data_IF_907110842029
#
_entry.id   IF_907110842029
#
_cell.length_a   1.000
_cell.length_b   1.000
_cell.length_c   1.000
_cell.angle_alpha   90.00
_cell.angle_beta   90.00
_cell.angle_gamma   90.00
#
_symmetry.space_group_name_H-M   'P 1'
#
loop_
_entity.id
_entity.type
_entity.pdbx_description
1 polymer ?
2 polymer ?
3 non-polymer ?
4 non-polymer ?
5 non-polymer ?
6 non-polymer ?
7 water ?
#
# COMPACT_ATOMS: atom_id res chain seq x y z
N UNK A 3 19.58 -6.55 12.25
CA UNK A 3 18.68 -6.97 11.14
C UNK A 3 18.95 -6.16 9.90
N UNK A 4 18.94 -6.84 8.76
CA UNK A 4 19.19 -6.18 7.48
C UNK A 4 17.86 -5.72 6.94
N UNK A 5 17.73 -4.43 6.68
CA UNK A 5 16.51 -3.92 6.07
C UNK A 5 16.65 -3.96 4.56
N UNK A 6 15.61 -4.44 3.87
CA UNK A 6 15.63 -4.50 2.42
C UNK A 6 14.29 -4.06 1.86
N UNK A 7 14.30 -3.66 0.60
CA UNK A 7 13.08 -3.25 -0.08
C UNK A 7 12.71 -4.21 -1.19
N UNK A 8 11.43 -4.54 -1.28
CA UNK A 8 10.89 -5.41 -2.31
C UNK A 8 9.68 -4.76 -2.94
N UNK A 9 9.68 -4.63 -4.27
CA UNK A 9 8.51 -4.07 -4.98
C UNK A 9 7.89 -5.14 -5.87
N UNK A 10 6.57 -5.27 -5.84
CA UNK A 10 5.92 -6.33 -6.61
C UNK A 10 5.15 -5.71 -7.78
N UNK A 11 5.38 -6.26 -8.99
CA UNK A 11 4.76 -5.73 -10.19
C UNK A 11 4.21 -6.82 -11.09
N UNK A 12 3.31 -6.46 -11.98
CA UNK A 12 2.74 -7.38 -12.91
C UNK A 12 1.38 -6.87 -13.33
N UNK A 13 0.82 -7.47 -14.38
CA UNK A 13 -0.48 -7.03 -14.90
C UNK A 13 -1.59 -6.92 -13.83
N UNK A 14 -2.54 -6.02 -14.06
CA UNK A 14 -3.69 -5.88 -13.19
C UNK A 14 -4.41 -7.22 -13.12
N UNK A 15 -4.88 -7.58 -11.91
CA UNK A 15 -5.60 -8.82 -11.62
C UNK A 15 -4.74 -10.12 -11.60
N UNK A 16 -3.43 -10.04 -11.81
CA UNK A 16 -2.61 -11.25 -11.82
C UNK A 16 -2.23 -11.74 -10.42
N UNK A 17 -2.79 -11.11 -9.40
CA UNK A 17 -2.79 -11.66 -8.06
C UNK A 17 -1.73 -11.15 -7.08
N UNK A 18 -1.19 -9.95 -7.34
CA UNK A 18 -0.16 -9.37 -6.48
C UNK A 18 -0.59 -9.20 -5.01
N UNK A 19 -1.69 -8.49 -4.80
CA UNK A 19 -2.14 -8.15 -3.46
C UNK A 19 -2.50 -9.38 -2.65
N UNK A 20 -3.19 -10.34 -3.28
CA UNK A 20 -3.53 -11.59 -2.65
C UNK A 20 -2.29 -12.40 -2.31
N UNK A 21 -1.23 -12.27 -3.11
CA UNK A 21 0.04 -12.90 -2.78
C UNK A 21 0.61 -12.29 -1.49
N UNK A 22 0.63 -10.96 -1.43
CA UNK A 22 1.12 -10.26 -0.26
C UNK A 22 0.28 -10.56 0.99
N UNK A 23 -1.04 -10.53 0.83
CA UNK A 23 -1.95 -10.82 1.93
C UNK A 23 -1.75 -12.23 2.49
N UNK A 24 -1.94 -13.26 1.66
CA UNK A 24 -1.76 -14.64 2.10
C UNK A 24 -0.39 -14.82 2.79
N UNK A 25 0.64 -14.16 2.24
CA UNK A 25 1.98 -14.20 2.82
C UNK A 25 2.09 -13.78 4.28
N UNK A 26 1.26 -12.82 4.69
CA UNK A 26 1.26 -12.34 6.06
C UNK A 26 0.15 -12.96 6.89
N UNK A 27 -1.09 -12.59 6.55
CA UNK A 27 -2.28 -13.07 7.26
C UNK A 27 -2.32 -14.60 7.28
N UNK A 28 -1.77 -15.21 6.24
CA UNK A 28 -1.91 -16.63 6.02
C UNK A 28 -3.37 -17.00 5.76
N UNK A 29 -4.13 -16.09 5.14
CA UNK A 29 -5.46 -16.42 4.69
C UNK A 29 -5.86 -15.64 3.46
N UNK A 30 -6.28 -16.37 2.44
CA UNK A 30 -6.77 -15.80 1.19
C UNK A 30 -7.94 -14.86 1.43
N UNK A 31 -7.90 -13.68 0.79
CA UNK A 31 -8.98 -12.70 0.89
C UNK A 31 -10.18 -12.99 -0.04
N UNK A 32 -11.38 -13.04 0.53
CA UNK A 32 -12.58 -13.41 -0.23
C UNK A 32 -13.49 -12.21 -0.54
N UNK A 33 -13.72 -11.33 0.44
CA UNK A 33 -14.71 -10.27 0.26
C UNK A 33 -14.17 -8.83 0.33
N UNK A 34 -13.13 -8.58 1.15
CA UNK A 34 -12.64 -7.21 1.35
C UNK A 34 -11.22 -7.04 0.82
N UNK A 35 -11.02 -7.40 -0.44
CA UNK A 35 -9.69 -7.40 -1.03
C UNK A 35 -9.30 -6.04 -1.61
N UNK A 36 -8.33 -5.36 -1.00
CA UNK A 36 -7.90 -4.04 -1.45
C UNK A 36 -7.16 -4.05 -2.79
N UNK A 37 -7.16 -2.91 -3.47
CA UNK A 37 -6.38 -2.74 -4.69
C UNK A 37 -4.90 -2.80 -4.39
N UNK A 38 -4.45 -2.00 -3.42
CA UNK A 38 -3.07 -2.06 -3.02
C UNK A 38 -2.99 -2.42 -1.56
N UNK A 39 -2.00 -3.21 -1.21
CA UNK A 39 -1.83 -3.68 0.16
C UNK A 39 -1.13 -2.66 1.04
N UNK A 40 -1.57 -2.60 2.30
CA UNK A 40 -0.93 -1.82 3.35
C UNK A 40 0.55 -2.17 3.49
N UNK A 41 1.34 -1.19 3.96
CA UNK A 41 2.72 -1.45 4.36
C UNK A 41 2.86 -2.67 5.27
N UNK A 42 3.88 -3.47 4.99
CA UNK A 42 4.14 -4.67 5.77
C UNK A 42 5.60 -5.06 5.69
N UNK A 43 6.28 -5.05 6.83
CA UNK A 43 7.64 -5.53 6.93
C UNK A 43 7.63 -7.00 7.32
N UNK A 44 7.89 -7.85 6.33
CA UNK A 44 8.04 -9.27 6.54
C UNK A 44 9.40 -9.56 7.13
N UNK A 45 9.42 -10.29 8.24
CA UNK A 45 10.67 -10.77 8.80
C UNK A 45 10.94 -12.16 8.26
N UNK A 46 12.01 -12.30 7.48
CA UNK A 46 12.35 -13.60 6.92
C UNK A 46 13.80 -13.97 7.26
N UNK A 47 14.01 -15.24 7.60
CA UNK A 47 15.34 -15.72 7.93
C UNK A 47 15.81 -16.73 6.89
N UNK A 48 16.90 -16.41 6.21
CA UNK A 48 17.49 -17.33 5.24
C UNK A 48 18.96 -17.48 5.56
N UNK A 49 19.42 -18.74 5.61
CA UNK A 49 20.83 -19.04 5.83
C UNK A 49 21.41 -18.23 6.98
N UNK A 50 20.80 -18.34 8.16
CA UNK A 50 21.33 -17.74 9.37
C UNK A 50 21.25 -16.22 9.48
N UNK A 51 20.64 -15.56 8.49
CA UNK A 51 20.49 -14.10 8.51
C UNK A 51 19.01 -13.70 8.54
N UNK A 52 18.64 -12.87 9.51
CA UNK A 52 17.28 -12.33 9.58
C UNK A 52 17.18 -11.06 8.77
N UNK A 53 16.19 -11.00 7.90
CA UNK A 53 15.96 -9.82 7.09
C UNK A 53 14.60 -9.24 7.39
N UNK A 54 14.54 -7.92 7.56
CA UNK A 54 13.27 -7.21 7.56
C UNK A 54 13.08 -6.70 6.15
N UNK A 55 12.08 -7.23 5.48
CA UNK A 55 11.85 -6.90 4.08
C UNK A 55 10.54 -6.11 3.96
N UNK A 56 10.65 -4.82 3.63
CA UNK A 56 9.50 -3.96 3.35
C UNK A 56 8.91 -4.34 2.02
N UNK A 57 7.62 -4.67 2.02
CA UNK A 57 6.96 -5.04 0.78
C UNK A 57 6.14 -3.87 0.22
N UNK A 58 6.33 -3.58 -1.07
CA UNK A 58 5.57 -2.54 -1.77
C UNK A 58 4.67 -3.14 -2.86
N UNK A 59 3.37 -3.04 -2.66
CA UNK A 59 2.38 -3.46 -3.61
C UNK A 59 2.22 -2.33 -4.63
N UNK A 60 1.97 -2.68 -5.89
CA UNK A 60 1.75 -1.66 -6.90
C UNK A 60 0.48 -1.95 -7.67
N UNK A 61 0.00 -0.92 -8.37
CA UNK A 61 -1.14 -1.11 -9.27
C UNK A 61 -0.63 -1.52 -10.66
N UNK A 62 -1.10 -2.66 -11.16
CA UNK A 62 -0.67 -3.13 -12.46
C UNK A 62 -1.23 -2.46 -13.70
N UNK A 63 -2.42 -1.87 -13.59
CA UNK A 63 -3.11 -1.27 -14.75
C UNK A 63 -2.41 -0.04 -15.33
N UNK A 64 -2.54 0.13 -16.64
CA UNK A 64 -1.90 1.21 -17.39
C UNK A 64 -2.19 2.58 -16.83
N UNK A 65 -3.36 2.74 -16.26
CA UNK A 65 -3.80 4.03 -15.73
C UNK A 65 -2.86 4.54 -14.65
N UNK A 66 -2.11 3.62 -14.04
CA UNK A 66 -1.26 3.99 -12.92
C UNK A 66 0.21 4.00 -13.25
N UNK A 67 0.54 3.90 -14.54
CA UNK A 67 1.95 3.82 -14.91
C UNK A 67 2.72 5.10 -14.53
N UNK A 68 2.01 6.21 -14.45
CA UNK A 68 2.59 7.51 -14.10
C UNK A 68 2.96 7.61 -12.61
N UNK A 69 2.26 6.85 -11.78
CA UNK A 69 2.47 6.86 -10.34
C UNK A 69 3.36 5.73 -9.86
N UNK A 70 3.49 4.68 -10.65
CA UNK A 70 4.27 3.53 -10.21
C UNK A 70 5.74 3.87 -9.91
N UNK A 71 6.37 4.71 -10.75
CA UNK A 71 7.77 5.05 -10.51
C UNK A 71 8.05 5.52 -9.10
N UNK A 72 7.10 6.18 -8.47
CA UNK A 72 7.26 6.65 -7.11
C UNK A 72 7.62 5.51 -6.13
N UNK A 73 7.40 4.26 -6.53
CA UNK A 73 7.66 3.14 -5.64
C UNK A 73 9.04 2.47 -5.83
N UNK A 74 9.76 2.87 -6.87
CA UNK A 74 10.96 2.16 -7.34
C UNK A 74 12.32 2.52 -6.71
N UNK A 75 12.45 3.71 -6.10
CA UNK A 75 13.82 4.03 -5.63
C UNK A 75 14.37 3.12 -4.53
N UNK A 76 15.64 2.73 -4.63
CA UNK A 76 16.33 1.98 -3.56
C UNK A 76 15.72 0.61 -3.30
N UNK A 77 15.12 0.03 -4.34
CA UNK A 77 14.62 -1.33 -4.34
C UNK A 77 15.72 -2.42 -4.30
N UNK A 78 15.57 -3.40 -3.42
CA UNK A 78 16.57 -4.44 -3.30
C UNK A 78 16.25 -5.65 -4.18
N UNK A 79 14.96 -5.80 -4.50
CA UNK A 79 14.50 -6.90 -5.34
C UNK A 79 13.06 -6.72 -5.82
N UNK A 80 12.82 -7.14 -7.04
CA UNK A 80 11.51 -7.08 -7.69
C UNK A 80 10.85 -8.45 -7.77
N UNK A 81 9.60 -8.53 -7.31
CA UNK A 81 8.78 -9.67 -7.68
C UNK A 81 7.98 -9.34 -8.94
N UNK A 82 8.38 -9.92 -10.06
CA UNK A 82 7.69 -9.64 -11.28
C UNK A 82 6.72 -10.78 -11.55
N UNK A 83 5.44 -10.46 -11.63
CA UNK A 83 4.40 -11.48 -11.61
C UNK A 83 3.56 -11.47 -12.86
N UNK A 84 3.15 -12.67 -13.27
CA UNK A 84 2.16 -12.87 -14.32
C UNK A 84 1.25 -13.97 -13.78
N UNK A 85 0.09 -14.16 -14.39
CA UNK A 85 -0.81 -15.22 -13.95
C UNK A 85 -0.67 -16.44 -14.86
N UNK A 86 -0.71 -17.63 -14.25
CA UNK A 86 -0.64 -18.87 -15.03
C UNK A 86 -1.99 -19.03 -15.72
N UNK A 87 -2.91 -18.20 -15.27
CA UNK A 87 -4.28 -18.10 -15.76
C UNK A 87 -4.37 -17.37 -17.10
N UNK A 88 -3.28 -16.76 -17.51
CA UNK A 88 -3.32 -15.78 -18.59
C UNK A 88 -1.94 -15.60 -19.21
N UNK A 89 -1.76 -16.16 -20.39
CA UNK A 89 -0.56 -15.98 -21.22
C UNK A 89 -0.41 -14.53 -21.64
N UNK A 90 -1.54 -13.85 -21.81
CA UNK A 90 -1.51 -12.42 -22.08
C UNK A 90 -0.62 -11.70 -21.05
N UNK A 91 -0.74 -12.07 -19.77
CA UNK A 91 0.04 -11.41 -18.72
C UNK A 91 1.53 -11.78 -18.79
N UNK A 92 1.84 -12.97 -19.29
CA UNK A 92 3.23 -13.40 -19.47
C UNK A 92 3.90 -12.63 -20.61
N UNK A 93 3.24 -12.56 -21.76
CA UNK A 93 3.74 -11.77 -22.88
C UNK A 93 4.09 -10.35 -22.43
N UNK A 94 3.46 -9.92 -21.34
CA UNK A 94 3.66 -8.57 -20.83
C UNK A 94 4.84 -8.50 -19.88
N UNK A 95 5.47 -9.65 -19.64
CA UNK A 95 6.71 -9.65 -18.87
C UNK A 95 7.79 -8.94 -19.69
N UNK A 96 8.11 -9.47 -20.88
CA UNK A 96 9.11 -8.85 -21.75
C UNK A 96 8.67 -7.52 -22.38
N UNK A 97 7.38 -7.34 -22.58
CA UNK A 97 6.93 -6.17 -23.31
C UNK A 97 6.76 -4.92 -22.47
N UNK A 98 6.22 -5.05 -21.26
CA UNK A 98 6.00 -3.88 -20.44
C UNK A 98 6.83 -3.86 -19.17
N UNK A 99 6.91 -4.99 -18.48
CA UNK A 99 7.39 -4.95 -17.09
C UNK A 99 8.92 -4.93 -16.96
N UNK A 100 9.62 -5.67 -17.81
CA UNK A 100 11.08 -5.69 -17.76
C UNK A 100 11.69 -4.35 -18.20
N UNK A 101 11.19 -3.79 -19.31
CA UNK A 101 11.65 -2.45 -19.69
C UNK A 101 11.46 -1.41 -18.59
N UNK A 102 10.32 -1.50 -17.91
CA UNK A 102 9.98 -0.50 -16.91
C UNK A 102 10.96 -0.63 -15.76
N UNK A 103 11.02 -1.84 -15.24
CA UNK A 103 11.83 -2.17 -14.08
C UNK A 103 13.32 -1.99 -14.35
N UNK A 104 13.75 -2.20 -15.59
CA UNK A 104 15.16 -2.05 -15.93
C UNK A 104 15.56 -0.57 -15.94
N UNK A 105 14.67 0.23 -16.48
CA UNK A 105 14.90 1.64 -16.55
C UNK A 105 14.92 2.24 -15.18
N UNK A 106 13.96 1.88 -14.34
CA UNK A 106 13.87 2.45 -13.02
C UNK A 106 14.66 1.75 -11.95
N UNK A 107 14.86 0.44 -12.06
CA UNK A 107 15.63 -0.26 -11.06
C UNK A 107 16.74 -0.98 -11.78
N UNK A 108 17.58 -0.16 -12.50
CA UNK A 108 18.63 -0.85 -13.23
C UNK A 108 19.42 -1.87 -12.46
N UNK A 109 19.49 -3.07 -12.98
CA UNK A 109 20.23 -4.11 -12.34
C UNK A 109 19.77 -4.54 -10.97
N UNK A 110 18.47 -4.50 -10.75
CA UNK A 110 17.92 -4.92 -9.51
C UNK A 110 17.49 -6.35 -9.73
N UNK A 111 17.85 -7.25 -8.76
CA UNK A 111 17.46 -8.64 -8.99
C UNK A 111 15.99 -8.87 -9.29
N UNK A 112 15.68 -9.78 -10.19
CA UNK A 112 14.28 -10.03 -10.54
C UNK A 112 13.88 -11.47 -10.30
N UNK A 113 12.78 -11.64 -9.58
CA UNK A 113 12.20 -12.94 -9.37
C UNK A 113 10.89 -13.01 -10.13
N UNK A 114 10.86 -13.86 -11.14
CA UNK A 114 9.66 -14.06 -11.94
C UNK A 114 8.72 -15.02 -11.21
N UNK A 115 7.49 -14.58 -11.02
CA UNK A 115 6.53 -15.33 -10.25
C UNK A 115 5.31 -15.67 -11.11
N UNK A 116 5.01 -16.97 -11.24
CA UNK A 116 3.77 -17.42 -11.84
C UNK A 116 2.67 -17.63 -10.80
N UNK A 117 1.72 -16.71 -10.76
CA UNK A 117 0.60 -16.78 -9.82
C UNK A 117 -0.52 -17.71 -10.27
N UNK A 118 -1.38 -18.07 -9.31
CA UNK A 118 -2.60 -18.80 -9.61
C UNK A 118 -2.21 -20.14 -10.20
N UNK A 119 -1.19 -20.72 -9.58
CA UNK A 119 -0.65 -22.03 -9.94
C UNK A 119 -1.74 -23.09 -9.94
N UNK A 120 -2.75 -22.85 -9.12
CA UNK A 120 -3.87 -23.77 -9.00
C UNK A 120 -4.74 -23.80 -10.25
N UNK A 121 -4.68 -22.74 -11.05
CA UNK A 121 -5.56 -22.64 -12.20
C UNK A 121 -5.03 -23.38 -13.43
N UNK A 122 -3.81 -23.90 -13.34
CA UNK A 122 -3.18 -24.63 -14.47
C UNK A 122 -3.96 -25.87 -14.85
N UNK A 123 -4.43 -26.60 -13.84
CA UNK A 123 -5.27 -27.78 -14.11
C UNK A 123 -6.69 -27.49 -13.69
N UNK A 124 -7.26 -26.44 -14.27
CA UNK A 124 -8.63 -26.03 -14.02
C UNK A 124 -9.43 -26.12 -15.33
N UNK A 125 -10.53 -26.88 -15.32
CA UNK A 125 -11.30 -27.10 -16.52
C UNK A 125 -11.85 -25.78 -17.07
N UNK A 126 -12.47 -25.01 -16.19
CA UNK A 126 -13.01 -23.73 -16.57
C UNK A 126 -11.93 -22.90 -17.27
N UNK A 127 -10.78 -22.75 -16.62
CA UNK A 127 -9.68 -21.98 -17.22
C UNK A 127 -9.31 -22.49 -18.61
N UNK A 128 -8.89 -23.75 -18.66
CA UNK A 128 -8.47 -24.41 -19.87
C UNK A 128 -9.46 -24.13 -20.98
N UNK A 129 -10.74 -24.11 -20.60
CA UNK A 129 -11.81 -23.94 -21.56
C UNK A 129 -11.98 -22.49 -22.00
N UNK A 130 -12.11 -21.57 -21.04
CA UNK A 130 -12.19 -20.17 -21.45
C UNK A 130 -10.90 -19.78 -22.21
N UNK A 131 -9.72 -20.32 -21.83
CA UNK A 131 -8.53 -20.05 -22.63
C UNK A 131 -8.68 -20.56 -24.09
N UNK A 132 -9.08 -21.82 -24.26
CA UNK A 132 -9.22 -22.44 -25.60
C UNK A 132 -10.01 -21.60 -26.60
N UNK A 133 -10.85 -20.70 -26.08
CA UNK A 133 -11.63 -19.81 -26.92
C UNK A 133 -10.74 -18.83 -27.69
N UNK A 134 -9.55 -18.58 -27.14
CA UNK A 134 -8.56 -17.70 -27.79
C UNK A 134 -7.35 -18.48 -28.33
N UNK A 135 -7.47 -19.80 -28.43
CA UNK A 135 -6.39 -20.66 -28.89
C UNK A 135 -5.19 -20.57 -27.94
N UNK A 136 -5.50 -20.27 -26.68
CA UNK A 136 -4.50 -20.19 -25.63
C UNK A 136 -4.64 -21.37 -24.68
N UNK A 137 -3.63 -21.52 -23.82
CA UNK A 137 -3.65 -22.52 -22.77
C UNK A 137 -2.86 -21.96 -21.61
N UNK A 138 -2.96 -22.57 -20.43
CA UNK A 138 -2.22 -22.10 -19.25
C UNK A 138 -0.70 -22.11 -19.46
N UNK A 139 -0.04 -21.06 -19.01
CA UNK A 139 1.41 -21.01 -19.05
C UNK A 139 1.98 -22.33 -18.52
N UNK A 140 2.83 -22.97 -19.31
CA UNK A 140 3.57 -24.12 -18.84
C UNK A 140 4.79 -23.63 -18.07
N UNK A 141 5.20 -24.40 -17.05
CA UNK A 141 6.32 -24.07 -16.15
C UNK A 141 7.59 -23.69 -16.90
N UNK A 142 7.94 -24.47 -17.91
CA UNK A 142 9.15 -24.27 -18.69
C UNK A 142 9.07 -23.01 -19.53
N UNK A 143 7.87 -22.45 -19.65
CA UNK A 143 7.68 -21.16 -20.31
C UNK A 143 7.97 -20.02 -19.36
N UNK A 144 7.75 -20.25 -18.08
CA UNK A 144 8.07 -19.27 -17.06
C UNK A 144 9.56 -19.27 -16.87
N UNK A 145 10.14 -20.47 -16.82
CA UNK A 145 11.59 -20.64 -16.71
C UNK A 145 12.27 -20.01 -17.90
N UNK A 146 11.77 -20.33 -19.10
CA UNK A 146 12.33 -19.83 -20.33
C UNK A 146 12.34 -18.32 -20.27
N UNK A 147 11.18 -17.77 -19.90
CA UNK A 147 11.03 -16.35 -19.76
C UNK A 147 12.02 -15.83 -18.70
N UNK A 148 12.06 -16.49 -17.56
CA UNK A 148 12.95 -16.07 -16.47
C UNK A 148 14.40 -15.95 -16.94
N UNK A 149 14.84 -16.90 -17.75
CA UNK A 149 16.20 -16.84 -18.27
C UNK A 149 16.36 -15.76 -19.33
N UNK A 150 15.31 -15.55 -20.12
CA UNK A 150 15.38 -14.58 -21.21
C UNK A 150 15.45 -13.15 -20.68
N UNK A 151 14.81 -12.90 -19.54
CA UNK A 151 14.83 -11.56 -18.96
C UNK A 151 15.85 -11.42 -17.81
N UNK A 152 16.71 -12.42 -17.67
CA UNK A 152 17.79 -12.36 -16.70
C UNK A 152 17.36 -12.40 -15.26
N UNK A 153 16.35 -13.21 -14.94
CA UNK A 153 15.85 -13.28 -13.57
C UNK A 153 16.80 -14.06 -12.64
N UNK A 154 16.78 -13.72 -11.36
CA UNK A 154 17.50 -14.45 -10.32
C UNK A 154 17.09 -15.92 -10.34
N UNK A 155 15.81 -16.16 -10.54
CA UNK A 155 15.27 -17.50 -10.60
C UNK A 155 13.79 -17.43 -10.95
N UNK A 156 13.11 -18.56 -10.95
CA UNK A 156 11.72 -18.60 -11.34
C UNK A 156 10.88 -19.40 -10.36
N UNK A 157 9.72 -18.87 -9.97
CA UNK A 157 8.85 -19.56 -9.02
C UNK A 157 7.39 -19.56 -9.44
N UNK A 158 6.66 -20.59 -9.04
CA UNK A 158 5.22 -20.60 -9.23
C UNK A 158 4.52 -20.80 -7.88
N UNK A 159 3.44 -20.07 -7.67
CA UNK A 159 2.70 -20.15 -6.40
C UNK A 159 1.21 -20.01 -6.63
N UNK A 160 0.45 -20.34 -5.59
CA UNK A 160 -0.98 -20.06 -5.53
C UNK A 160 -1.29 -19.44 -4.18
N UNK A 161 -1.71 -18.18 -4.18
CA UNK A 161 -2.18 -17.58 -2.95
C UNK A 161 -3.38 -18.37 -2.46
N UNK A 162 -4.28 -18.69 -3.37
CA UNK A 162 -5.53 -19.36 -3.03
C UNK A 162 -5.25 -20.57 -2.16
N UNK A 163 -4.28 -21.40 -2.53
CA UNK A 163 -4.02 -22.61 -1.74
C UNK A 163 -2.77 -22.47 -0.86
N UNK A 164 -2.07 -21.34 -1.01
CA UNK A 164 -0.84 -21.01 -0.30
C UNK A 164 0.36 -21.83 -0.81
N UNK A 165 0.11 -22.64 -1.82
CA UNK A 165 1.18 -23.38 -2.49
C UNK A 165 2.30 -22.47 -3.01
N UNK A 166 3.51 -22.67 -2.49
CA UNK A 166 4.69 -22.01 -3.03
C UNK A 166 4.86 -20.57 -2.59
N UNK A 167 3.93 -20.06 -1.79
CA UNK A 167 3.93 -18.67 -1.37
C UNK A 167 5.12 -18.33 -0.48
N UNK A 168 5.28 -19.14 0.56
CA UNK A 168 6.42 -19.04 1.44
C UNK A 168 7.73 -19.07 0.65
N UNK A 169 7.79 -19.95 -0.35
CA UNK A 169 9.00 -20.16 -1.12
C UNK A 169 9.41 -18.92 -1.91
N UNK A 170 8.43 -18.22 -2.47
CA UNK A 170 8.64 -17.00 -3.25
C UNK A 170 9.41 -15.95 -2.46
N UNK A 171 9.01 -15.78 -1.20
CA UNK A 171 9.55 -14.72 -0.37
C UNK A 171 10.88 -15.12 0.24
N UNK A 172 11.08 -16.42 0.44
CA UNK A 172 12.39 -16.91 0.85
C UNK A 172 13.38 -16.65 -0.28
N UNK A 173 12.95 -16.91 -1.52
CA UNK A 173 13.82 -16.68 -2.64
C UNK A 173 14.12 -15.18 -2.79
N UNK A 174 13.09 -14.34 -2.66
CA UNK A 174 13.29 -12.91 -2.84
C UNK A 174 14.30 -12.39 -1.84
N UNK A 175 14.26 -12.96 -0.64
CA UNK A 175 15.17 -12.54 0.42
C UNK A 175 16.59 -12.99 0.07
N UNK A 176 16.69 -14.12 -0.58
CA UNK A 176 17.98 -14.57 -1.04
C UNK A 176 18.56 -13.65 -2.14
N UNK A 177 17.73 -13.16 -3.04
CA UNK A 177 18.23 -12.28 -4.09
C UNK A 177 18.39 -10.84 -3.60
N UNK A 178 17.82 -10.55 -2.42
CA UNK A 178 17.95 -9.23 -1.83
C UNK A 178 19.26 -9.08 -1.04
N UNK A 179 19.82 -10.21 -0.62
CA UNK A 179 21.10 -10.22 0.06
C UNK A 179 22.23 -10.38 -0.94
N UNK B 15 -6.27 29.62 4.74
CA UNK B 15 -5.61 29.24 3.47
C UNK B 15 -4.53 28.18 3.74
N UNK B 16 -4.70 27.01 3.15
CA UNK B 16 -3.81 25.87 3.46
C UNK B 16 -2.79 25.57 2.38
N UNK B 17 -1.54 25.40 2.79
CA UNK B 17 -0.45 25.06 1.87
C UNK B 17 -0.75 23.73 1.19
N UNK B 18 -0.51 23.68 -0.12
CA UNK B 18 -0.64 22.46 -0.89
C UNK B 18 0.67 22.22 -1.62
N UNK B 19 1.21 21.02 -1.48
CA UNK B 19 2.50 20.70 -2.12
C UNK B 19 2.30 20.11 -3.51
N UNK B 20 2.69 20.85 -4.53
CA UNK B 20 2.36 20.44 -5.91
C UNK B 20 3.27 19.31 -6.40
N UNK B 21 4.49 19.23 -5.88
CA UNK B 21 5.43 18.20 -6.33
C UNK B 21 6.51 17.85 -5.30
N UNK B 22 7.49 17.05 -5.74
CA UNK B 22 8.53 16.53 -4.85
C UNK B 22 9.37 17.64 -4.28
N UNK B 23 9.64 18.64 -5.10
CA UNK B 23 10.48 19.73 -4.68
C UNK B 23 9.81 20.47 -3.52
N UNK B 24 8.52 20.71 -3.65
CA UNK B 24 7.76 21.39 -2.61
C UNK B 24 7.63 20.55 -1.34
N UNK B 25 7.29 19.27 -1.48
CA UNK B 25 7.18 18.39 -0.32
C UNK B 25 8.49 18.41 0.46
N UNK B 26 9.60 18.26 -0.27
CA UNK B 26 10.91 18.25 0.36
C UNK B 26 11.21 19.57 1.06
N UNK B 27 10.82 20.68 0.43
CA UNK B 27 11.16 21.97 0.99
C UNK B 27 10.41 22.12 2.28
N UNK B 28 9.13 21.79 2.21
CA UNK B 28 8.29 21.83 3.37
C UNK B 28 8.78 20.81 4.38
N UNK B 29 9.18 19.64 3.89
CA UNK B 29 9.64 18.56 4.73
C UNK B 29 10.81 18.91 5.65
N UNK B 30 11.76 19.69 5.15
CA UNK B 30 12.94 20.06 5.95
C UNK B 30 12.58 21.00 7.11
N UNK B 31 11.49 21.76 6.95
CA UNK B 31 11.06 22.72 7.95
C UNK B 31 10.49 22.04 9.21
N UNK B 32 10.23 20.74 9.14
CA UNK B 32 9.56 20.07 10.25
C UNK B 32 10.54 19.59 11.30
N UNK B 33 10.09 19.54 12.55
CA UNK B 33 10.86 18.93 13.64
C UNK B 33 11.26 17.51 13.24
N UNK B 34 12.49 17.13 13.54
CA UNK B 34 12.99 15.80 13.19
C UNK B 34 13.92 15.25 14.26
N UNK B 35 14.24 16.13 15.21
CA UNK B 35 15.10 15.84 16.34
C UNK B 35 14.40 15.02 17.43
N UNK B 36 13.78 13.92 17.04
CA UNK B 36 13.19 13.05 18.05
C UNK B 36 14.27 12.35 18.80
N UNK B 37 13.94 11.87 19.99
CA UNK B 37 14.89 11.04 20.72
C UNK B 37 14.92 9.68 20.06
N UNK B 38 15.89 8.85 20.42
CA UNK B 38 16.04 7.52 19.84
C UNK B 38 14.76 6.72 20.02
N UNK B 39 14.31 6.64 21.28
CA UNK B 39 13.07 5.99 21.63
C UNK B 39 11.91 6.50 20.79
N UNK B 40 11.87 7.82 20.60
CA UNK B 40 10.79 8.47 19.86
C UNK B 40 10.79 8.11 18.37
N UNK B 41 11.97 7.98 17.79
CA UNK B 41 12.11 7.53 16.41
C UNK B 41 11.70 6.07 16.25
N UNK B 42 12.09 5.24 17.22
CA UNK B 42 11.81 3.82 17.17
C UNK B 42 10.30 3.58 17.30
N UNK B 43 9.65 4.34 18.17
CA UNK B 43 8.20 4.27 18.28
C UNK B 43 7.58 4.60 16.94
N UNK B 44 7.99 5.72 16.35
CA UNK B 44 7.41 6.15 15.08
C UNK B 44 7.71 5.15 13.96
N UNK B 45 8.95 4.71 13.84
CA UNK B 45 9.30 3.77 12.77
C UNK B 45 8.59 2.43 12.90
N UNK B 46 8.48 1.96 14.13
CA UNK B 46 7.78 0.71 14.40
C UNK B 46 6.36 0.75 13.86
N UNK B 47 5.72 1.91 13.99
CA UNK B 47 4.36 2.06 13.51
C UNK B 47 4.28 1.90 11.99
N UNK B 48 5.22 2.51 11.28
CA UNK B 48 5.22 2.45 9.83
C UNK B 48 5.41 1.01 9.35
N UNK B 49 6.12 0.20 10.13
CA UNK B 49 6.39 -1.17 9.73
C UNK B 49 5.07 -1.88 9.43
N UNK B 50 4.16 -1.82 10.39
CA UNK B 50 2.81 -2.37 10.24
C UNK B 50 1.93 -1.55 11.14
N UNK B 51 0.86 -1.00 10.58
CA UNK B 51 0.02 -0.09 11.35
C UNK B 51 -1.28 -0.75 11.74
N UNK B 52 -1.56 -1.88 11.11
CA UNK B 52 -2.71 -2.70 11.47
C UNK B 52 -2.73 -3.00 12.98
N UNK B 53 -1.58 -3.41 13.54
CA UNK B 53 -1.50 -3.77 14.96
C UNK B 53 -1.94 -2.66 15.89
N UNK B 54 -1.45 -1.46 15.63
CA UNK B 54 -1.88 -0.29 16.39
C UNK B 54 -3.35 0.01 16.14
N UNK B 55 -3.61 0.52 14.94
CA UNK B 55 -4.90 1.09 14.62
C UNK B 55 -6.07 0.13 14.79
N UNK B 56 -5.87 -1.14 14.51
CA UNK B 56 -7.00 -2.07 14.55
C UNK B 56 -7.31 -2.43 16.00
N UNK B 57 -6.28 -2.38 16.84
CA UNK B 57 -6.44 -2.59 18.26
C UNK B 57 -7.22 -1.44 18.89
N UNK B 58 -6.80 -0.23 18.57
CA UNK B 58 -7.44 0.97 19.10
C UNK B 58 -8.90 1.08 18.71
N UNK B 59 -9.21 0.76 17.45
CA UNK B 59 -10.59 0.83 17.01
C UNK B 59 -11.41 -0.26 17.71
N UNK B 60 -10.94 -1.50 17.64
CA UNK B 60 -11.61 -2.61 18.32
C UNK B 60 -11.89 -2.28 19.79
N UNK B 61 -10.89 -1.74 20.47
CA UNK B 61 -10.98 -1.48 21.90
C UNK B 61 -11.21 0.01 22.23
N UNK B 62 -11.60 0.78 21.22
CA UNK B 62 -12.13 2.13 21.42
C UNK B 62 -11.20 3.11 22.15
N UNK B 63 -9.89 2.87 22.11
CA UNK B 63 -8.96 3.77 22.75
C UNK B 63 -8.38 3.28 24.08
N UNK B 64 -9.11 2.38 24.77
CA UNK B 64 -8.59 1.74 25.98
C UNK B 64 -7.42 0.82 25.61
N UNK B 65 -6.35 0.91 26.38
CA UNK B 65 -5.15 0.12 26.11
C UNK B 65 -4.92 -0.97 27.12
N UNK B 66 -5.88 -1.17 28.01
CA UNK B 66 -5.69 -2.06 29.16
C UNK B 66 -5.53 -3.54 28.77
N UNK B 67 -5.98 -3.88 27.56
CA UNK B 67 -6.03 -5.28 27.13
C UNK B 67 -4.65 -5.93 26.88
N UNK B 68 -3.73 -5.17 26.32
CA UNK B 68 -2.46 -5.71 25.84
C UNK B 68 -1.29 -4.89 26.37
N UNK B 69 -0.60 -5.41 27.39
CA UNK B 69 0.56 -4.74 27.99
C UNK B 69 1.54 -4.21 26.95
N UNK B 70 1.79 -4.97 25.89
CA UNK B 70 2.81 -4.59 24.91
C UNK B 70 2.27 -3.50 24.02
N UNK B 71 1.05 -3.68 23.52
CA UNK B 71 0.46 -2.64 22.71
C UNK B 71 0.36 -1.36 23.53
N UNK B 72 0.09 -1.50 24.83
CA UNK B 72 -0.05 -0.34 25.72
C UNK B 72 1.23 0.47 25.72
N UNK B 73 2.35 -0.20 25.98
CA UNK B 73 3.60 0.54 26.03
C UNK B 73 3.93 1.09 24.65
N UNK B 74 3.69 0.31 23.61
CA UNK B 74 4.00 0.74 22.24
C UNK B 74 3.17 1.96 21.79
N UNK B 75 1.87 1.95 22.11
CA UNK B 75 0.99 3.08 21.84
C UNK B 75 1.29 4.29 22.73
N UNK B 76 1.62 4.03 24.00
CA UNK B 76 1.91 5.11 24.92
C UNK B 76 3.17 5.83 24.47
N UNK B 77 4.14 5.05 24.00
CA UNK B 77 5.40 5.60 23.50
C UNK B 77 5.20 6.54 22.34
N UNK B 78 4.44 6.10 21.33
CA UNK B 78 4.23 6.86 20.13
C UNK B 78 3.49 8.15 20.42
N UNK B 79 2.48 8.07 21.29
CA UNK B 79 1.73 9.26 21.71
C UNK B 79 2.69 10.32 22.22
N UNK B 80 3.70 9.89 22.97
CA UNK B 80 4.67 10.81 23.53
C UNK B 80 5.50 11.44 22.44
N UNK B 81 5.89 10.66 21.45
CA UNK B 81 6.68 11.18 20.35
C UNK B 81 5.82 12.21 19.62
N UNK B 82 4.54 11.90 19.45
CA UNK B 82 3.65 12.77 18.70
C UNK B 82 3.13 13.89 19.59
N UNK B 83 3.25 13.71 20.90
CA UNK B 83 2.75 14.71 21.83
C UNK B 83 3.81 15.75 22.26
N UNK B 84 5.04 15.61 21.75
CA UNK B 84 6.11 16.59 22.06
C UNK B 84 5.69 17.97 21.65
N UNK B 85 6.05 18.96 22.46
CA UNK B 85 5.69 20.34 22.15
C UNK B 85 6.13 20.76 20.76
N UNK B 86 7.26 20.21 20.31
CA UNK B 86 7.87 20.62 19.05
C UNK B 86 7.36 19.75 17.90
N UNK B 87 6.63 18.70 18.24
CA UNK B 87 6.02 17.87 17.22
C UNK B 87 4.72 18.51 16.75
N UNK B 88 4.84 19.65 16.10
CA UNK B 88 3.69 20.36 15.59
C UNK B 88 3.95 20.82 14.15
N UNK B 89 2.90 20.95 13.34
CA UNK B 89 3.09 21.51 12.00
C UNK B 89 2.98 23.02 12.08
N UNK B 90 3.97 23.71 11.53
CA UNK B 90 4.05 25.17 11.67
C UNK B 90 2.86 25.87 11.01
N UNK B 91 2.57 25.54 9.76
CA UNK B 91 1.46 26.19 9.08
C UNK B 91 0.28 25.30 8.76
N UNK B 92 -0.68 25.87 8.06
CA UNK B 92 -1.90 25.19 7.67
C UNK B 92 -1.66 24.44 6.37
N UNK B 93 -1.81 23.13 6.39
CA UNK B 93 -1.45 22.36 5.20
C UNK B 93 -2.52 21.37 4.76
N UNK B 94 -2.65 21.17 3.44
CA UNK B 94 -3.56 20.13 2.93
C UNK B 94 -2.83 18.80 2.74
N UNK B 95 -3.32 17.75 3.38
CA UNK B 95 -2.70 16.45 3.25
C UNK B 95 -3.72 15.40 2.80
N UNK B 96 -3.25 14.25 2.34
CA UNK B 96 -4.12 13.32 1.62
C UNK B 96 -3.91 11.88 2.05
N UNK B 97 -4.98 11.11 1.89
CA UNK B 97 -4.91 9.66 2.01
C UNK B 97 -6.03 9.00 1.22
N UNK B 98 -5.80 7.79 0.75
CA UNK B 98 -6.84 7.00 0.13
C UNK B 98 -7.35 5.91 1.06
N UNK B 99 -8.60 5.51 0.85
CA UNK B 99 -9.21 4.49 1.66
C UNK B 99 -10.06 3.55 0.83
N UNK B 100 -10.26 2.36 1.37
CA UNK B 100 -11.11 1.40 0.73
C UNK B 100 -12.53 1.68 1.17
N UNK B 101 -13.49 1.14 0.42
CA UNK B 101 -14.88 1.54 0.54
C UNK B 101 -15.43 1.22 1.91
N UNK B 102 -14.83 0.24 2.57
CA UNK B 102 -15.36 -0.18 3.87
C UNK B 102 -14.95 0.75 5.02
N UNK B 103 -14.31 1.87 4.69
CA UNK B 103 -14.07 2.93 5.66
C UNK B 103 -15.40 3.52 6.12
N UNK B 104 -16.42 3.35 5.26
CA UNK B 104 -17.75 3.88 5.52
C UNK B 104 -18.67 2.82 6.10
N UNK B 105 -18.09 1.67 6.41
CA UNK B 105 -18.83 0.58 7.02
C UNK B 105 -18.70 -0.74 6.29
N UNK B 106 -18.75 -1.82 7.08
CA UNK B 106 -18.65 -3.18 6.56
C UNK B 106 -19.65 -3.50 5.47
N UNK B 107 -20.72 -2.73 5.37
CA UNK B 107 -21.71 -2.99 4.33
C UNK B 107 -21.24 -2.50 2.94
N UNK B 108 -20.00 -2.03 2.85
CA UNK B 108 -19.44 -1.59 1.57
C UNK B 108 -18.10 -2.25 1.18
N UNK B 109 -17.97 -2.65 -0.07
CA UNK B 109 -16.66 -3.05 -0.62
C UNK B 109 -16.27 -2.22 -1.86
N UNK B 110 -15.19 -2.63 -2.51
CA UNK B 110 -14.63 -1.82 -3.58
C UNK B 110 -15.33 -1.99 -4.93
N UNK B 111 -16.40 -2.77 -4.97
CA UNK B 111 -17.14 -2.94 -6.20
C UNK B 111 -18.14 -1.80 -6.27
N UNK B 112 -18.11 -0.95 -5.25
CA UNK B 112 -18.91 0.26 -5.22
C UNK B 112 -18.53 1.17 -6.40
N UNK B 113 -17.27 1.07 -6.84
CA UNK B 113 -16.87 1.64 -8.13
C UNK B 113 -16.72 0.51 -9.19
N UNK B 114 -17.52 0.61 -10.26
CA UNK B 114 -17.46 -0.37 -11.34
C UNK B 114 -17.32 0.31 -12.69
N UNK B 115 -16.21 0.01 -13.37
CA UNK B 115 -15.93 0.62 -14.66
C UNK B 115 -15.82 2.13 -14.52
N UNK B 116 -15.18 2.54 -13.42
CA UNK B 116 -15.00 3.94 -13.10
C UNK B 116 -16.31 4.63 -12.82
N UNK B 117 -17.33 3.84 -12.49
CA UNK B 117 -18.61 4.41 -12.14
C UNK B 117 -18.94 4.15 -10.67
N UNK B 118 -19.07 5.22 -9.90
CA UNK B 118 -19.49 5.16 -8.50
C UNK B 118 -20.97 4.84 -8.42
N UNK B 119 -21.34 3.89 -7.56
CA UNK B 119 -22.74 3.57 -7.34
C UNK B 119 -23.44 4.79 -6.76
N UNK B 120 -24.34 5.37 -7.53
CA UNK B 120 -25.05 6.58 -7.09
C UNK B 120 -25.86 6.30 -5.84
N UNK B 121 -26.57 5.18 -5.87
CA UNK B 121 -27.45 4.78 -4.79
C UNK B 121 -26.64 4.61 -3.52
N UNK B 122 -25.67 3.70 -3.54
CA UNK B 122 -24.76 3.53 -2.42
C UNK B 122 -24.07 4.87 -2.03
N UNK B 123 -23.56 5.62 -3.02
CA UNK B 123 -22.90 6.89 -2.71
C UNK B 123 -23.81 7.83 -1.95
N UNK B 124 -25.09 7.84 -2.31
CA UNK B 124 -26.02 8.74 -1.65
C UNK B 124 -26.27 8.38 -0.19
N UNK B 125 -26.41 7.09 0.11
CA UNK B 125 -26.70 6.67 1.48
C UNK B 125 -25.47 6.85 2.34
N UNK B 126 -24.31 6.90 1.69
CA UNK B 126 -23.06 7.22 2.36
C UNK B 126 -22.98 8.70 2.71
N UNK B 127 -23.45 9.53 1.79
CA UNK B 127 -23.51 10.96 2.03
C UNK B 127 -24.46 11.28 3.17
N UNK B 128 -25.61 10.60 3.20
CA UNK B 128 -26.64 10.92 4.17
C UNK B 128 -26.13 10.60 5.54
N UNK B 129 -25.27 9.59 5.59
CA UNK B 129 -24.80 9.01 6.85
C UNK B 129 -23.55 9.73 7.38
N UNK B 130 -22.73 10.29 6.50
CA UNK B 130 -21.44 10.83 6.94
C UNK B 130 -21.22 12.30 6.61
N UNK B 131 -21.85 12.81 5.56
CA UNK B 131 -21.53 14.18 5.16
C UNK B 131 -21.97 15.15 6.24
N UNK B 132 -21.04 15.98 6.68
CA UNK B 132 -21.31 16.93 7.75
C UNK B 132 -21.07 16.35 9.13
N UNK B 133 -20.62 15.10 9.17
CA UNK B 133 -20.42 14.41 10.42
C UNK B 133 -19.10 14.77 11.09
N UNK B 134 -19.14 14.96 12.41
CA UNK B 134 -17.94 15.09 13.20
C UNK B 134 -17.61 13.75 13.81
N UNK B 135 -16.42 13.21 13.49
CA UNK B 135 -16.01 11.92 14.06
C UNK B 135 -14.69 12.04 14.82
N UNK B 136 -14.47 11.06 15.69
CA UNK B 136 -13.24 10.93 16.44
C UNK B 136 -12.59 9.62 16.03
N UNK B 137 -11.34 9.66 15.59
CA UNK B 137 -10.72 8.40 15.19
C UNK B 137 -9.80 7.83 16.26
N UNK B 138 -9.97 6.53 16.53
CA UNK B 138 -9.21 5.89 17.59
C UNK B 138 -7.78 5.52 17.19
N UNK B 139 -7.61 5.06 15.95
CA UNK B 139 -6.29 4.71 15.48
C UNK B 139 -5.55 5.99 15.15
N UNK B 140 -4.27 5.90 14.83
CA UNK B 140 -3.55 7.05 14.32
C UNK B 140 -4.03 7.36 12.93
N UNK B 141 -3.67 8.54 12.45
CA UNK B 141 -4.08 8.92 11.10
C UNK B 141 -2.89 9.19 10.16
N UNK B 142 -2.73 8.31 9.17
CA UNK B 142 -1.64 8.40 8.22
C UNK B 142 -2.01 9.21 6.98
N UNK B 143 -1.19 10.21 6.67
CA UNK B 143 -1.41 11.00 5.47
C UNK B 143 -0.12 11.27 4.66
N UNK B 144 -0.31 11.76 3.44
CA UNK B 144 0.81 12.28 2.68
C UNK B 144 0.60 13.75 2.40
N UNK B 145 1.70 14.47 2.32
CA UNK B 145 1.65 15.86 1.96
C UNK B 145 1.66 15.97 0.45
N UNK B 146 1.94 14.88 -0.22
CA UNK B 146 1.97 14.83 -1.66
C UNK B 146 0.80 14.01 -2.12
N UNK B 147 -0.08 14.59 -2.88
CA UNK B 147 -1.25 13.88 -3.34
C UNK B 147 -0.96 12.63 -4.12
N UNK B 148 0.12 12.64 -4.86
CA UNK B 148 0.47 11.52 -5.67
C UNK B 148 1.14 10.41 -4.90
N UNK B 149 1.54 10.70 -3.68
CA UNK B 149 2.21 9.73 -2.88
C UNK B 149 1.20 8.95 -2.12
N UNK B 150 1.64 8.00 -1.33
CA UNK B 150 0.71 7.20 -0.55
C UNK B 150 -0.28 6.51 -1.47
N UNK B 151 -1.52 6.41 -1.01
CA UNK B 151 -2.52 5.59 -1.69
C UNK B 151 -3.73 6.37 -2.22
N UNK B 152 -3.65 7.70 -2.30
CA UNK B 152 -4.85 8.49 -2.61
C UNK B 152 -5.40 8.21 -4.01
N UNK B 153 -4.53 7.83 -4.94
CA UNK B 153 -4.94 7.61 -6.31
C UNK B 153 -5.24 6.14 -6.58
N UNK B 154 -4.82 5.29 -5.67
CA UNK B 154 -5.02 3.85 -5.82
C UNK B 154 -6.15 3.28 -4.96
N UNK B 155 -6.95 4.14 -4.34
CA UNK B 155 -8.05 3.66 -3.51
C UNK B 155 -9.37 4.34 -3.91
N UNK B 156 -10.51 3.68 -3.66
CA UNK B 156 -11.84 4.18 -4.01
C UNK B 156 -12.21 5.51 -3.37
N UNK B 157 -11.67 5.78 -2.18
CA UNK B 157 -11.96 7.03 -1.47
C UNK B 157 -10.69 7.82 -1.18
N UNK B 158 -10.65 9.03 -1.69
CA UNK B 158 -9.55 9.92 -1.37
C UNK B 158 -10.04 10.90 -0.32
N UNK B 159 -9.25 11.13 0.72
CA UNK B 159 -9.58 12.18 1.64
C UNK B 159 -8.52 13.26 1.63
N UNK B 160 -8.96 14.51 1.58
CA UNK B 160 -8.10 15.66 1.80
C UNK B 160 -8.34 16.21 3.19
N UNK B 161 -7.33 16.15 4.04
CA UNK B 161 -7.46 16.79 5.34
C UNK B 161 -6.86 18.18 5.31
N UNK B 162 -7.66 19.18 5.68
CA UNK B 162 -7.14 20.51 5.96
C UNK B 162 -6.60 20.50 7.39
N UNK B 163 -5.27 20.53 7.50
CA UNK B 163 -4.62 20.47 8.79
C UNK B 163 -4.24 21.85 9.28
N UNK B 164 -4.76 22.21 10.45
CA UNK B 164 -4.53 23.53 11.03
C UNK B 164 -3.18 23.68 11.69
N UNK B 165 -2.71 24.92 11.74
CA UNK B 165 -1.49 25.28 12.45
C UNK B 165 -1.60 24.94 13.95
N UNK B 166 -0.64 24.17 14.45
CA UNK B 166 -0.62 23.84 15.88
C UNK B 166 -0.87 22.37 16.08
N UNK B 167 -1.41 21.74 15.04
CA UNK B 167 -1.69 20.33 15.07
C UNK B 167 -0.42 19.53 15.34
N UNK B 168 -0.54 18.56 16.23
CA UNK B 168 0.57 17.66 16.51
C UNK B 168 0.67 16.58 15.44
N UNK B 169 1.89 16.34 15.01
CA UNK B 169 2.14 15.35 13.99
C UNK B 169 3.60 15.03 13.87
N UNK B 170 3.90 13.98 13.12
CA UNK B 170 5.27 13.64 12.80
C UNK B 170 5.39 13.65 11.29
N UNK B 171 6.45 14.26 10.76
CA UNK B 171 6.68 14.14 9.33
C UNK B 171 7.72 13.04 9.12
N UNK B 172 7.46 12.14 8.17
CA UNK B 172 8.37 11.02 7.96
C UNK B 172 8.65 10.81 6.50
N UNK B 173 9.93 10.85 6.16
CA UNK B 173 10.33 10.54 4.80
C UNK B 173 11.76 10.04 4.70
N UNK B 174 12.31 9.56 5.81
CA UNK B 174 13.67 9.01 5.81
C UNK B 174 13.73 7.74 6.65
N UNK B 175 14.78 6.94 6.46
CA UNK B 175 14.83 5.61 7.04
C UNK B 175 14.82 5.59 8.56
N UNK B 176 15.34 6.65 9.17
CA UNK B 176 15.39 6.73 10.62
C UNK B 176 13.99 6.81 11.21
N UNK B 177 13.03 7.27 10.41
CA UNK B 177 11.66 7.49 10.89
C UNK B 177 10.63 6.50 10.35
N UNK B 178 10.82 6.00 9.12
CA UNK B 178 9.85 5.09 8.48
C UNK B 178 10.49 3.94 7.71
N UNK B 179 9.86 2.77 7.76
CA UNK B 179 10.30 1.62 6.98
C UNK B 179 9.95 1.81 5.51
N UNK B 180 9.16 2.85 5.24
CA UNK B 180 8.73 3.14 3.88
C UNK B 180 8.99 4.60 3.51
N UNK B 181 10.26 4.95 3.30
CA UNK B 181 10.60 6.32 2.90
C UNK B 181 10.24 6.55 1.45
N UNK B 182 9.88 7.77 1.10
CA UNK B 182 9.41 8.07 -0.24
C UNK B 182 7.91 8.33 -0.28
N UNK B 183 7.26 8.17 0.87
CA UNK B 183 5.81 8.33 1.02
C UNK B 183 5.34 9.73 1.49
N UNK B 184 6.28 10.57 1.91
CA UNK B 184 6.02 11.96 2.33
C UNK B 184 4.93 12.03 3.39
N UNK B 185 5.15 11.29 4.46
CA UNK B 185 4.09 11.05 5.43
C UNK B 185 3.99 12.08 6.57
N UNK B 186 2.77 12.49 6.83
CA UNK B 186 2.44 13.22 8.04
C UNK B 186 1.53 12.31 8.86
N UNK B 187 2.02 11.92 10.04
CA UNK B 187 1.25 11.05 10.94
C UNK B 187 0.57 11.85 12.02
N UNK B 188 -0.76 11.78 12.08
CA UNK B 188 -1.54 12.52 13.09
C UNK B 188 -1.78 11.66 14.32
N UNK B 189 -1.75 12.28 15.50
CA UNK B 189 -1.91 11.55 16.78
C UNK B 189 -3.24 10.84 16.82
N UNK B 190 -3.43 9.87 17.72
CA UNK B 190 -4.71 9.20 17.82
C UNK B 190 -5.73 10.08 18.56
N UNK B 191 -7.00 9.72 18.38
CA UNK B 191 -8.13 10.45 18.98
C UNK B 191 -8.34 11.85 18.42
N UNK B 192 -7.76 12.11 17.24
CA UNK B 192 -8.00 13.36 16.54
C UNK B 192 -9.46 13.41 16.10
N UNK B 193 -10.09 14.56 16.32
CA UNK B 193 -11.44 14.77 15.88
C UNK B 193 -11.37 15.47 14.54
N UNK B 194 -12.26 15.12 13.62
CA UNK B 194 -12.33 15.86 12.38
C UNK B 194 -13.77 15.92 11.90
N UNK B 195 -14.07 16.93 11.10
CA UNK B 195 -15.39 17.06 10.55
C UNK B 195 -15.35 16.83 9.04
N UNK B 196 -16.21 15.92 8.57
CA UNK B 196 -16.40 15.71 7.13
C UNK B 196 -17.27 16.82 6.62
N UNK B 197 -16.68 17.73 5.85
CA UNK B 197 -17.37 18.91 5.33
C UNK B 197 -18.15 18.60 4.07
N UNK B 198 -17.58 17.76 3.22
CA UNK B 198 -18.12 17.44 1.91
C UNK B 198 -17.70 16.04 1.49
N UNK B 199 -18.66 15.28 0.96
CA UNK B 199 -18.38 14.00 0.33
C UNK B 199 -18.91 14.04 -1.09
N UNK B 200 -18.04 13.82 -2.07
CA UNK B 200 -18.47 13.99 -3.45
C UNK B 200 -17.74 13.15 -4.45
N UNK B 201 -18.22 13.20 -5.67
CA UNK B 201 -17.65 12.45 -6.77
C UNK B 201 -16.90 13.39 -7.67
N UNK B 202 -15.66 13.05 -7.98
CA UNK B 202 -14.92 13.81 -8.99
C UNK B 202 -14.30 12.82 -9.96
N UNK B 203 -14.09 13.31 -11.16
CA UNK B 203 -13.54 12.53 -12.25
C UNK B 203 -12.05 12.78 -12.35
N UNK B 204 -11.27 11.71 -12.44
CA UNK B 204 -9.83 11.84 -12.58
C UNK B 204 -9.51 12.50 -13.93
N UNK B 205 -8.69 13.54 -13.88
CA UNK B 205 -8.33 14.30 -15.07
C UNK B 205 -7.80 13.39 -16.18
N UNK B 206 -7.14 12.32 -15.75
CA UNK B 206 -6.45 11.42 -16.66
C UNK B 206 -7.19 10.08 -16.89
N UNK B 207 -7.19 9.22 -15.86
CA UNK B 207 -7.80 7.89 -15.94
C UNK B 207 -9.28 7.95 -16.31
N UNK B 208 -9.88 9.12 -16.13
CA UNK B 208 -11.26 9.37 -16.55
C UNK B 208 -12.26 8.46 -15.82
N UNK B 209 -11.89 8.00 -14.63
CA UNK B 209 -12.78 7.20 -13.80
C UNK B 209 -13.30 8.03 -12.64
N UNK B 210 -14.35 7.54 -11.99
CA UNK B 210 -14.92 8.24 -10.84
C UNK B 210 -14.29 7.79 -9.55
N UNK B 211 -14.36 8.65 -8.55
CA UNK B 211 -13.76 8.38 -7.27
C UNK B 211 -14.49 9.21 -6.26
N UNK B 212 -14.55 8.71 -5.03
CA UNK B 212 -15.19 9.43 -3.96
C UNK B 212 -14.19 10.31 -3.27
N UNK B 213 -14.47 11.59 -3.24
CA UNK B 213 -13.56 12.52 -2.61
C UNK B 213 -14.19 12.97 -1.33
N UNK B 214 -13.36 13.07 -0.30
CA UNK B 214 -13.77 13.53 1.01
C UNK B 214 -12.95 14.73 1.40
N UNK B 215 -13.62 15.82 1.74
CA UNK B 215 -12.96 16.95 2.38
C UNK B 215 -13.27 16.93 3.88
N UNK B 216 -12.22 16.90 4.69
CA UNK B 216 -12.40 16.94 6.13
C UNK B 216 -11.51 17.99 6.73
N UNK B 217 -11.93 18.48 7.89
CA UNK B 217 -11.16 19.50 8.61
C UNK B 217 -10.75 18.95 9.98
N UNK B 218 -9.45 19.02 10.29
CA UNK B 218 -9.01 18.66 11.65
C UNK B 218 -9.54 19.73 12.61
N UNK B 219 -10.02 19.28 13.76
CA UNK B 219 -10.68 20.15 14.73
C UNK B 219 -10.08 20.01 16.14
X LIG C 1 -4.29 -5.03 -9.24
X LIG C 1 -4.46 -6.65 -9.18
X LIG C 1 -5.83 -4.40 -10.28
X LIG C 1 -4.22 -4.40 -7.79
X LIG C 1 -2.90 -4.61 -9.90
X LIG C 1 -3.70 -7.66 -8.24
X LIG C 1 -3.60 -7.15 -6.84
X LIG C 1 -2.42 -7.98 -8.86
X LIG C 1 -5.45 -9.48 -6.98
X LIG C 1 -6.35 -8.41 -6.49
X LIG C 1 -4.48 -9.97 -5.97
X LIG C 1 -4.60 -8.99 -8.25
X LIG C 1 -6.20 -10.77 -7.60
X LIG C 1 -7.03 -10.60 -8.73
X LIG C 1 -8.13 -11.65 -8.73
X LIG C 1 -7.56 -12.96 -8.88
X LIG C 1 -8.96 -11.64 -7.45
X LIG C 1 -10.32 -11.92 -7.76
X LIG C 1 -8.42 -12.82 -6.67
X LIG C 1 -9.43 -13.45 -5.91
X LIG C 1 -7.92 -13.76 -7.77
X LIG C 1 -6.76 -14.52 -7.28
X LIG C 1 -5.68 -14.00 -6.61
X LIG C 1 -4.83 -15.00 -6.31
X LIG C 1 -5.36 -16.15 -6.79
X LIG C 1 -4.91 -17.48 -6.79
X LIG C 1 -3.81 -17.71 -6.28
X LIG C 1 -5.65 -18.47 -7.38
X LIG C 1 -6.85 -18.16 -8.00
X LIG C 1 -7.60 -19.13 -8.58
X LIG C 1 -7.31 -16.85 -7.98
X LIG C 1 -6.56 -15.87 -7.42
X LIG D 1 -3.63 -5.23 -6.16
X LIG E 1 -4.88 1.88 8.26
X LIG E 1 -4.64 0.90 9.41
X LIG E 1 -5.30 3.30 8.54
X LIG E 1 -5.91 1.22 7.20
X LIG E 1 -6.04 -0.20 7.00
X LIG E 1 -7.36 -0.53 6.29
X LIG E 1 -8.43 -0.18 7.16
X LIG E 1 -7.59 0.26 5.02
X LIG E 1 -8.40 -0.50 4.12
X LIG E 1 -8.41 1.44 5.46
X LIG E 1 -9.20 1.92 4.37
X LIG E 1 -9.22 0.87 6.60
X LIG E 1 -9.50 1.88 7.66
X LIG E 1 -8.66 2.85 8.09
X LIG E 1 -9.23 3.59 9.07
X LIG E 1 -10.45 3.08 9.31
X LIG E 1 -11.59 3.41 10.20
X LIG E 1 -11.53 4.43 11.08
X LIG E 1 -12.69 2.64 10.11
X LIG E 1 -12.78 1.62 9.22
X LIG E 1 -11.79 1.28 8.38
X LIG E 1 -10.62 1.95 8.37
X LIG E 1 -3.54 1.95 7.37
X LIG E 1 -3.48 2.64 5.92
X LIG E 1 -4.71 3.48 5.72
X LIG E 1 -3.07 1.59 4.88
X LIG E 1 -2.24 3.63 6.15
X LIG E 1 -1.43 3.44 7.31
X LIG E 1 -0.08 2.96 6.82
X LIG E 1 0.04 3.32 5.43
X LIG E 1 1.01 3.64 7.60
X LIG E 1 1.94 2.66 8.07
X LIG E 1 1.71 4.55 6.62
X LIG E 1 3.07 4.11 6.58
X LIG E 1 1.02 4.34 5.27
X LIG E 1 0.46 5.58 4.66
X LIG E 1 -0.73 5.58 4.05
X LIG E 1 -1.27 6.72 3.48
X LIG E 1 -2.60 6.65 2.79
X LIG E 1 -2.71 7.06 1.62
X LIG E 1 -3.61 6.11 3.47
X LIG E 1 -0.55 8.04 3.48
X LIG E 1 0.72 7.91 4.16
X LIG E 1 1.16 6.72 4.72
X LIG F 1 -8.68 7.30 8.79
X LIG F 1 -7.75 6.43 9.47
X LIG F 1 -9.91 7.55 9.66
X LIG F 1 -10.44 8.88 9.60
X LIG G 1 4.94 24.93 -1.15
X LIG G 1 5.11 23.73 -0.37
X LIG G 1 3.61 25.58 -0.78
X LIG G 1 2.57 25.48 -1.75
X LIG H 1 12.36 14.61 9.29
X LIG H 1 12.06 13.91 8.09
X LIG H 1 11.13 15.41 9.75
X LIG H 1 10.26 14.59 10.55
#
# INVERSE_FOLDING_TARGET
MAAIRKKLVIVGDGACGKTCLLIVNSKDQFPEVYVPTVFENYVADIEVDGKQVELALWDTAGQEDYDRLRPLSYPDTDVILMCFSIDSPDSLENIPEKWTPEVKHFCPNVPIILVGNKKDLRNDEHTRRELAKMKQEPVKPEEGRDMANRIGAFGYMECSAKTKDGVREVFEMATRAAL
GNIPTKPKDCNNVDKYKLCTNKEEADAWGKKQFNKWSKEEKSAIRDYTKNARPYNEFLRMHAGKLDSDPTMKKKIESLDKALNRKEAKVNDNIKVYRGDDAWIFGKEYDNSIIKNGKVDREKFKEIQKKFQGKTTTEFGYISTSILIDAGYAKTRPVMTEFKVGSGTHGAYMNSDDLTAYPGQYELLLPRNTVYKIEKIYIAIDNNTQKEQIKVEATIK
GSP PG O3B S1G O2G O3G PB O1B O2B PA O1A O2A O3A O5' C5' C4' O4' C3' O3' C2' O2' C1' N9 C8 N7 C5 C6 O6 N1 C2 N2 N3 C4
MG MG
NAI PA O1A O2A O5B C5B C4B O4B C3B O3B C2B O2B C1B N9A C8A N7A C5A C6A N6A N1A C2A N3A C4A O3 PN O1N O2N O5D C5D C4D O4D C3D O3D C2D O2D C1D N1N C2N C3N C7N O7N N7N C4N C5N C6N
EDO C1 O1 C2 O2
EDO C1 O1 C2 O2
EDO C1 O1 C2 O2
#
